data_IF_795282710603
#
_entry.id   IF_795282710603
#
_cell.length_a   1.000
_cell.length_b   1.000
_cell.length_c   1.000
_cell.angle_alpha   90.00
_cell.angle_beta   90.00
_cell.angle_gamma   90.00
#
_symmetry.space_group_name_H-M   'P 1'
#
loop_
_entity.id
_entity.type
_entity.pdbx_description
1 polymer ?
#
# COMPACT_ATOMS: atom_id res chain seq x y z
N UNK A 1 -20.23 -9.22 -3.91
CA UNK A 1 -19.45 -8.89 -4.86
C UNK A 1 -19.45 -7.16 -5.39
N UNK A 2 -18.53 -6.62 -5.50
CA UNK A 2 -17.99 -5.45 -5.46
C UNK A 2 -17.59 -5.45 -6.98
N UNK A 3 -18.18 -4.29 -7.68
CA UNK A 3 -17.44 -4.07 -9.22
C UNK A 3 -17.38 -2.58 -9.62
N UNK A 4 -15.92 -2.33 -9.56
CA UNK A 4 -15.50 -1.01 -10.03
C UNK A 4 -14.34 -0.90 -10.68
N UNK A 5 -14.17 0.37 -11.03
CA UNK A 5 -12.52 0.85 -11.59
C UNK A 5 -11.15 0.95 -10.42
N UNK A 6 -11.99 1.06 -9.44
CA UNK A 6 -10.71 1.82 -8.88
C UNK A 6 -10.98 0.94 -7.24
N UNK A 7 -10.37 0.44 -6.78
CA UNK A 7 -10.03 -0.03 -5.38
C UNK A 7 -8.84 0.49 -4.49
N UNK A 8 -9.06 0.19 -3.21
CA UNK A 8 -7.62 0.24 -2.09
C UNK A 8 -7.22 -1.07 -2.36
N UNK A 9 -5.57 -1.54 -3.00
CA UNK A 9 -4.76 -2.44 -2.38
C UNK A 9 -5.05 -3.29 -0.94
N UNK A 10 -4.99 -4.28 -1.07
CA UNK A 10 -4.31 -4.84 0.14
C UNK A 10 -3.61 -4.89 1.13
N UNK A 11 -3.29 -4.82 2.15
CA UNK A 11 -2.11 -5.09 2.87
C UNK A 11 -0.41 -5.61 2.38
N UNK A 12 -1.64 -6.69 1.58
CA UNK A 12 -0.03 -8.03 1.18
C UNK A 12 0.48 -6.89 0.08
N UNK A 13 -0.44 -6.36 -0.75
CA UNK A 13 -0.08 -5.64 -2.19
C UNK A 13 0.91 -4.70 -1.85
N UNK A 14 1.03 -4.27 -0.03
CA UNK A 14 2.20 -3.14 0.13
C UNK A 14 3.01 -4.12 0.20
N UNK A 15 3.10 -5.38 1.05
CA UNK A 15 4.66 -5.96 1.53
C UNK A 15 4.93 -6.55 0.72
N UNK A 16 4.81 -6.81 -0.83
CA UNK A 16 5.42 -7.56 -1.85
C UNK A 16 5.53 -6.12 -2.87
N UNK A 17 5.61 -5.38 -2.36
CA UNK A 17 5.90 -4.58 -3.03
C UNK A 17 7.33 -4.06 -2.70
N UNK A 18 7.89 -4.81 -1.64
CA UNK A 18 9.40 -4.33 -1.53
C UNK A 18 10.01 -5.70 -2.27
N UNK A 19 11.80 -5.33 -2.53
CA UNK A 19 12.69 -6.14 -3.20
C UNK A 19 13.06 -6.90 -1.48
N UNK A 20 12.80 -6.47 -0.38
CA UNK A 20 13.05 -7.03 1.01
C UNK A 20 12.27 -8.10 1.50
N UNK A 21 12.54 -9.45 1.69
CA UNK A 21 12.07 -10.26 1.95
C UNK A 21 11.22 -9.76 3.50
N UNK A 22 11.69 -9.16 4.24
CA UNK A 22 12.13 -8.99 5.56
C UNK A 22 10.34 -7.84 5.69
N UNK A 23 10.36 -7.77 4.50
CA UNK A 23 8.94 -6.44 4.62
C UNK A 23 7.34 -7.32 4.39
N UNK A 24 7.86 -8.47 3.63
CA UNK A 24 6.88 -9.64 3.79
C UNK A 24 6.83 -10.48 4.93
N UNK A 25 7.88 -10.76 5.53
CA UNK A 25 7.61 -11.70 6.93
C UNK A 25 7.27 -11.01 8.20
N UNK A 26 7.23 -9.48 8.33
CA UNK A 26 7.83 -8.89 9.27
C UNK A 26 6.57 -7.25 8.63
N UNK A 27 5.55 -7.91 8.31
CA UNK A 27 4.64 -6.21 8.23
C UNK A 27 4.59 -5.83 9.20
N UNK A 28 4.33 -5.86 10.41
CA UNK A 28 3.64 -5.32 11.94
C UNK A 28 4.95 -4.83 12.05
N UNK A 29 4.87 -3.26 13.20
CA UNK A 29 6.01 -2.92 13.74
C UNK A 29 6.81 -3.86 14.70
N UNK A 30 7.82 -4.48 14.61
CA UNK A 30 8.60 -5.26 15.72
C UNK A 30 10.12 -4.90 16.01
N UNK A 31 10.65 -4.19 15.22
CA UNK A 31 11.82 -3.55 15.09
C UNK A 31 12.04 -2.38 14.38
N UNK A 32 13.12 -1.24 14.52
CA UNK A 32 12.89 0.05 13.63
C UNK A 32 14.10 -0.17 12.74
N UNK A 33 14.82 -1.34 12.76
CA UNK A 33 15.71 -1.48 11.35
C UNK A 33 14.82 -2.18 10.21
N UNK A 34 13.97 -3.33 10.45
CA UNK A 34 12.57 -3.53 9.58
C UNK A 34 12.09 -2.31 9.02
N UNK A 35 11.70 -1.48 9.55
CA UNK A 35 10.59 -0.57 9.19
C UNK A 35 11.32 0.49 8.47
N UNK A 36 12.95 0.35 8.95
CA UNK A 36 13.73 1.32 7.89
C UNK A 36 13.88 0.96 6.98
N UNK A 37 14.06 -0.18 6.68
CA UNK A 37 14.55 -1.40 5.41
C UNK A 37 12.74 -1.41 4.23
N UNK A 38 11.76 -1.63 5.01
CA UNK A 38 11.15 -1.51 4.28
C UNK A 38 10.26 -0.04 3.77
N UNK A 39 10.14 1.15 4.86
CA UNK A 39 10.21 2.46 4.27
C UNK A 39 11.07 3.00 2.70
N UNK A 40 12.13 2.54 2.62
CA UNK A 40 13.63 2.65 1.51
C UNK A 40 13.12 2.03 0.29
N UNK A 41 12.87 0.90 0.41
CA UNK A 41 12.69 -0.37 -0.46
C UNK A 41 11.87 -0.78 -1.07
N UNK A 42 10.51 0.18 -0.76
CA UNK A 42 9.25 -0.13 -1.22
C UNK A 42 8.29 0.60 -1.87
N UNK A 43 8.25 0.25 -3.25
CA UNK A 43 7.63 1.58 -3.96
C UNK A 43 6.21 1.90 -3.97
N UNK A 44 5.36 1.13 -2.87
CA UNK A 44 3.87 1.31 -2.72
C UNK A 44 4.27 2.52 -1.56
N UNK A 45 4.98 2.52 -0.70
CA UNK A 45 5.70 3.58 0.92
C UNK A 45 5.18 5.03 0.10
N UNK A 46 4.06 5.13 1.41
CA UNK A 46 4.00 6.79 1.35
C UNK A 46 4.74 7.38 2.50
N UNK A 47 4.63 8.76 2.71
CA UNK A 47 5.23 9.18 3.66
C UNK A 47 4.09 9.61 4.80
N UNK A 48 2.86 9.19 4.79
CA UNK A 48 1.80 9.09 5.48
C UNK A 48 1.28 8.21 5.59
N UNK A 49 0.51 8.47 7.18
CA UNK A 49 -0.62 6.75 7.28
C UNK A 49 -1.77 6.62 5.54
N UNK A 50 -1.49 5.20 5.62
CA UNK A 50 -1.91 4.88 4.29
C UNK A 50 -3.02 3.59 4.79
N UNK A 51 -4.65 4.22 4.38
CA UNK A 51 -5.95 2.74 4.39
C UNK A 51 -5.45 1.88 3.49
N UNK A 52 -5.34 0.51 3.67
CA UNK A 52 -5.49 -0.46 2.81
C UNK A 52 -6.88 -1.37 2.92
N UNK A 53 -7.27 -2.14 2.08
CA UNK A 53 -8.59 -2.61 2.00
C UNK A 53 -8.39 -3.72 2.89
N UNK A 54 -7.89 -4.36 3.70
CA UNK A 54 -7.72 -5.09 4.63
C UNK A 54 -8.36 -4.81 6.25
N UNK A 55 -9.38 -5.38 6.35
CA UNK A 55 -9.67 -6.01 7.58
C UNK A 55 -9.07 -5.83 8.61
N UNK A 56 -9.31 -5.88 9.75
CA UNK A 56 -8.45 -6.71 11.48
C UNK A 56 -9.25 -7.39 11.73
N UNK A 57 -9.08 -8.62 11.59
CA UNK A 57 -9.81 -9.87 12.40
C UNK A 57 -8.96 -9.95 13.95
N UNK A 58 -8.77 -9.12 14.52
CA UNK A 58 -7.93 -9.26 15.72
C UNK A 58 -9.30 -8.81 16.74
N UNK A 59 -9.64 -10.00 17.35
CA UNK A 59 -10.69 -10.13 18.49
C UNK A 59 -12.24 -9.61 18.40
N UNK A 60 -12.85 -8.81 18.57
CA UNK A 60 -14.36 -8.80 18.57
C UNK A 60 -14.42 -7.14 17.80
N UNK A 61 -13.09 -6.85 17.30
CA UNK A 61 -13.28 -5.37 16.77
C UNK A 61 -13.52 -5.49 15.28
N UNK A 62 -14.72 -5.54 14.87
CA UNK A 62 -14.69 -5.62 13.81
C UNK A 62 -14.68 -3.67 12.94
N UNK A 63 -14.30 -2.94 13.58
CA UNK A 63 -14.13 -1.46 13.20
C UNK A 63 -12.67 -1.44 12.85
N UNK A 64 -12.07 -2.18 12.86
CA UNK A 64 -10.41 -2.09 12.60
C UNK A 64 -10.02 -2.40 11.49
N UNK A 65 -9.43 -1.79 10.83
CA UNK A 65 -8.54 -1.99 9.69
C UNK A 65 -7.23 -1.76 9.27
N UNK A 66 -6.44 -2.40 8.43
CA UNK A 66 -5.15 -1.94 8.21
C UNK A 66 -4.89 -0.85 7.56
N UNK A 67 -3.66 -0.55 8.14
CA UNK A 67 -3.14 1.16 7.62
C UNK A 67 -1.32 0.59 7.81
N UNK A 68 -0.95 1.46 6.23
CA UNK A 68 0.76 1.57 6.81
C UNK A 68 0.91 2.69 7.09
N UNK A 69 2.00 3.40 7.88
CA UNK A 69 2.65 4.21 8.49
C UNK A 69 3.67 4.79 7.74
N UNK A 70 3.87 5.88 7.57
CA UNK A 70 4.71 6.80 7.03
C UNK A 70 6.33 5.68 6.81
N UNK A 71 6.30 5.20 8.30
CA UNK A 71 7.72 4.61 9.14
C UNK A 71 7.86 3.39 8.65
N UNK A 72 6.96 2.66 7.74
CA UNK A 72 7.17 1.36 6.90
C UNK A 72 6.85 0.39 7.48
N UNK A 73 5.74 0.30 8.35
CA UNK A 73 5.18 -0.96 8.55
C UNK A 73 3.63 -0.92 9.21
N UNK A 74 3.28 -2.33 8.69
CA UNK A 74 2.19 -2.57 8.69
C UNK A 74 1.17 -2.12 10.16
N UNK A 75 0.26 -1.67 10.50
CA UNK A 75 -0.97 -1.72 11.86
C UNK A 75 -2.06 -2.03 11.56
N UNK A 76 -3.03 -2.19 12.91
CA UNK A 76 -4.22 -1.73 12.21
C UNK A 76 -4.89 -0.60 13.05
N UNK A 77 -5.87 0.13 12.70
CA UNK A 77 -6.33 1.21 14.08
C UNK A 77 -7.94 1.17 13.42
N UNK A 78 -8.94 2.07 14.53
CA UNK A 78 -10.02 2.32 13.88
C UNK A 78 -10.68 2.90 12.49
N UNK A 79 -11.37 2.04 12.03
CA UNK A 79 -11.38 2.94 10.53
C UNK A 79 -12.22 4.13 10.61
N UNK A 80 -13.09 4.78 11.75
CA UNK A 80 -13.05 5.99 11.76
C UNK A 80 -12.01 7.00 11.80
N UNK A 81 -10.98 6.49 12.14
CA UNK A 81 -9.75 7.72 11.94
C UNK A 81 -9.48 7.78 10.28
N UNK A 82 -9.34 9.17 10.50
CA UNK A 82 -8.63 9.81 9.32
C UNK A 82 -6.77 9.61 8.59
N UNK A 83 -6.96 8.83 7.31
CA UNK A 83 -5.75 8.79 7.13
C UNK A 83 -5.75 9.09 5.49
N UNK A 84 -4.89 8.84 4.64
CA UNK A 84 -4.54 9.03 3.42
C UNK A 84 -5.17 7.67 2.50
N UNK A 85 -5.41 7.83 1.38
CA UNK A 85 -5.81 6.74 0.58
C UNK A 85 -4.71 7.15 -0.78
N UNK A 86 -4.65 5.97 -1.16
CA UNK A 86 -3.33 5.28 -2.22
C UNK A 86 -4.86 4.12 -3.23
N UNK A 87 -5.59 4.95 -4.04
CA UNK A 87 -6.27 3.74 -4.60
C UNK A 87 -5.34 3.35 -5.73
N UNK A 88 -5.42 2.13 -6.14
CA UNK A 88 -4.98 1.66 -7.67
C UNK A 88 -5.95 1.17 -8.51
N UNK A 89 -5.75 1.20 -10.04
CA UNK A 89 -6.38 0.75 -11.20
C UNK A 89 -6.19 -0.36 -11.66
N UNK A 90 -6.67 -1.54 -12.44
CA UNK A 90 -6.00 -2.08 -13.23
C UNK A 90 -6.45 -1.41 -15.07
N UNK A 91 -4.91 -1.67 -15.38
CA UNK A 91 -5.04 -1.05 -16.41
C UNK A 91 -5.41 -2.37 -17.94
N UNK A 92 -6.37 -1.91 -18.86
CA UNK A 92 -6.75 -2.60 -19.83
C UNK A 92 -5.48 -3.34 -21.10
N UNK A 93 -5.19 -4.17 -20.94
CA UNK A 93 -4.45 -4.85 -22.18
C UNK A 93 -4.03 -4.51 -23.25
N UNK A 94 -5.08 -3.13 -23.86
CA UNK A 94 -4.50 -2.19 -24.76
C UNK A 94 -4.04 -0.89 -24.43
N UNK A 95 -3.77 -0.33 -23.04
CA UNK A 95 -3.06 0.38 -22.99
C UNK A 95 -1.36 0.25 -22.48
N UNK A 96 -0.81 1.05 -23.45
CA UNK A 96 0.40 0.64 -24.13
C UNK A 96 1.29 2.14 -23.07
N UNK A 97 2.33 1.90 -22.32
CA UNK A 97 3.37 2.84 -22.03
C UNK A 97 4.17 3.15 -22.83
N UNK A 98 3.91 4.79 -23.09
CA UNK A 98 4.44 5.78 -24.15
C UNK A 98 6.04 5.81 -23.52
N UNK A 99 5.71 6.45 -22.40
CA UNK A 99 7.07 7.08 -22.32
C UNK A 99 6.93 7.33 -20.71
N UNK A 100 8.11 8.28 -20.07
CA UNK A 100 7.93 8.20 -18.67
C UNK A 100 8.84 7.22 -17.98
N UNK A 101 9.79 7.86 -16.87
CA UNK A 101 10.57 6.65 -15.88
C UNK A 101 9.57 6.49 -14.77
N UNK A 102 8.26 6.96 -14.68
CA UNK A 102 7.48 6.48 -13.54
C UNK A 102 7.43 7.45 -11.80
N UNK A 103 8.50 7.99 -12.16
CA UNK A 103 8.57 9.26 -11.02
C UNK A 103 7.60 10.48 -10.79
N UNK A 104 7.56 11.00 -9.73
CA UNK A 104 6.98 12.58 -9.06
C UNK A 104 7.15 13.53 -10.61
N UNK A 105 8.48 13.30 -11.18
CA UNK A 105 8.41 14.66 -11.86
C UNK A 105 8.73 14.25 -13.32
N UNK A 106 8.35 12.68 -13.75
CA UNK A 106 8.47 12.14 -14.77
C UNK A 106 7.49 10.72 -14.66
N UNK A 107 6.47 11.09 -15.21
CA UNK A 107 4.78 9.96 -14.88
C UNK A 107 5.28 9.40 -15.71
N UNK A 108 4.79 8.07 -15.88
CA UNK A 108 4.31 6.92 -16.86
C UNK A 108 3.55 7.55 -17.90
N UNK A 109 3.58 7.90 -19.01
CA UNK A 109 2.81 8.09 -20.16
C UNK A 109 2.01 7.26 -20.65
N UNK A 110 0.88 6.67 -20.57
CA UNK A 110 -0.16 5.50 -21.10
C UNK A 110 -1.00 6.33 -22.34
N UNK A 111 -1.25 5.08 -23.76
CA UNK A 111 -1.71 5.34 -24.40
C UNK A 111 -3.00 3.97 -24.84
N UNK A 112 -4.12 4.75 -25.38
CA UNK A 112 -5.03 3.34 -25.96
C UNK A 112 -4.05 2.91 -27.52
#
# INVERSE_FOLDING_TARGET
>A
TWTGYVALPYVTDWAYASSESVCETNMQKQDSSNAYICKNNNWMQRSRYTWYLSPNAYGSFASYAWFVSGDGYAIYDIAANSNAVAPSIYLKSNVLMKGGLGTSTDPYELSL
#
